data_IF_519321171339
#
_entry.id   IF_519321171339
#
_cell.length_a   1.000
_cell.length_b   1.000
_cell.length_c   1.000
_cell.angle_alpha   90.00
_cell.angle_beta   90.00
_cell.angle_gamma   90.00
#
_symmetry.space_group_name_H-M   'P 1'
#
loop_
_entity.id
_entity.type
_entity.pdbx_description
1 polymer ?
#
# COMPACT_ATOMS: atom_id res chain seq x y z
N UNK A 1 14.13 -14.75 -1.74
CA UNK A 1 15.38 -15.37 -0.51
C UNK A 1 16.82 -15.49 -0.30
N UNK A 2 17.87 -15.48 -0.88
CA UNK A 2 19.33 -15.19 -0.63
C UNK A 2 19.57 -13.80 -0.52
N UNK A 3 18.82 -12.73 -1.39
CA UNK A 3 19.26 -11.64 -1.91
C UNK A 3 18.64 -11.01 -0.89
N UNK A 4 17.13 -11.53 -0.60
CA UNK A 4 16.54 -10.78 0.80
C UNK A 4 17.15 -11.04 2.30
N UNK A 5 17.91 -12.35 2.59
CA UNK A 5 18.73 -12.18 3.49
C UNK A 5 19.85 -11.39 4.02
N UNK A 6 20.84 -11.37 2.67
CA UNK A 6 21.75 -10.32 2.61
C UNK A 6 21.56 -8.82 2.81
N UNK A 7 20.42 -8.03 2.35
CA UNK A 7 19.75 -7.26 2.54
C UNK A 7 19.26 -7.04 3.80
N UNK A 8 18.61 -7.92 4.59
CA UNK A 8 18.30 -7.95 6.08
C UNK A 8 19.13 -7.83 7.30
N UNK A 9 20.62 -8.46 6.74
CA UNK A 9 22.18 -8.52 7.73
C UNK A 9 21.98 -7.11 7.40
N UNK A 10 22.77 -6.75 6.22
CA UNK A 10 22.80 -5.36 5.59
C UNK A 10 22.02 -4.16 6.76
N UNK A 11 20.54 -4.03 6.57
CA UNK A 11 19.51 -3.51 7.42
C UNK A 11 19.78 -3.64 9.11
N UNK A 12 20.62 -4.81 9.61
CA UNK A 12 20.46 -4.93 10.56
C UNK A 12 21.41 -4.30 11.29
N UNK A 13 22.75 -4.44 10.50
CA UNK A 13 24.11 -3.73 10.28
C UNK A 13 23.85 -2.05 10.64
N UNK A 14 22.82 -1.55 10.14
CA UNK A 14 22.37 -0.19 9.75
C UNK A 14 23.06 0.30 8.07
N UNK A 15 22.90 -0.47 7.51
CA UNK A 15 23.58 0.05 6.13
C UNK A 15 22.22 0.97 5.89
N UNK A 16 22.05 2.07 5.73
CA UNK A 16 21.03 3.37 4.98
C UNK A 16 20.57 3.09 4.13
N UNK A 17 21.94 2.46 3.17
CA UNK A 17 21.53 2.24 1.57
C UNK A 17 20.82 1.13 1.73
N UNK A 18 21.25 0.12 1.96
CA UNK A 18 20.26 -1.33 1.93
C UNK A 18 18.98 -1.04 2.32
N UNK A 19 18.60 0.01 3.27
CA UNK A 19 17.13 -0.08 3.69
C UNK A 19 16.81 0.93 2.72
N UNK A 20 16.98 2.35 2.39
CA UNK A 20 16.79 3.33 1.27
C UNK A 20 16.42 2.77 -0.13
N UNK A 21 17.03 1.81 -0.50
CA UNK A 21 16.84 0.62 -1.52
C UNK A 21 15.53 -0.18 -1.71
N UNK A 22 15.50 -0.63 -0.32
CA UNK A 22 13.69 -1.39 -0.05
C UNK A 22 13.06 -0.42 -0.21
N UNK A 23 12.83 0.62 0.61
CA UNK A 23 11.80 2.08 0.72
C UNK A 23 11.59 2.36 -0.49
N UNK A 24 12.43 2.74 -1.66
CA UNK A 24 12.18 3.11 -2.58
C UNK A 24 11.94 2.16 -3.94
N UNK A 25 11.88 0.67 -3.21
CA UNK A 25 11.60 -0.60 -4.17
C UNK A 25 9.92 -0.33 -4.12
N UNK A 26 9.35 -0.54 -2.92
CA UNK A 26 8.58 -1.32 -2.27
C UNK A 26 7.61 0.06 -2.02
N UNK A 27 8.36 1.67 -1.31
CA UNK A 27 6.86 2.27 -1.01
C UNK A 27 5.54 2.55 -2.33
N UNK A 28 6.07 2.87 -3.33
CA UNK A 28 5.14 3.03 -4.11
C UNK A 28 3.69 1.91 -4.34
N UNK A 29 4.20 0.76 -4.59
CA UNK A 29 3.65 -0.49 -4.86
C UNK A 29 2.77 -0.64 -3.46
N UNK A 30 3.41 -0.61 -2.54
CA UNK A 30 2.66 -0.81 -0.93
C UNK A 30 1.30 0.13 -0.69
N UNK A 31 1.86 1.93 -0.79
CA UNK A 31 0.70 2.55 -1.10
C UNK A 31 -0.62 2.01 -1.93
N UNK A 32 -0.19 1.93 -3.01
CA UNK A 32 -0.97 1.18 -4.16
C UNK A 32 -1.93 0.17 -3.99
N UNK A 33 -1.16 -0.68 -2.74
CA UNK A 33 -2.45 -1.66 -2.60
C UNK A 33 -2.95 -0.93 -0.84
N UNK A 34 -2.53 -0.79 -0.08
CA UNK A 34 -3.29 -0.01 1.22
C UNK A 34 -4.25 1.35 0.47
N UNK A 35 -4.09 2.01 -0.60
CA UNK A 35 -5.28 2.56 -1.18
C UNK A 35 -6.35 2.18 -1.87
N UNK A 36 -5.80 0.88 -2.33
CA UNK A 36 -6.99 -0.20 -2.55
C UNK A 36 -7.95 -0.86 -1.46
N UNK A 37 -7.13 -1.37 -0.59
CA UNK A 37 -8.26 -1.59 0.85
C UNK A 37 -8.50 -0.25 1.60
N UNK A 38 -7.83 0.80 1.98
CA UNK A 38 -8.35 1.80 2.61
C UNK A 38 -9.78 2.79 2.15
N UNK A 39 -9.40 2.34 0.52
CA UNK A 39 -9.89 4.06 0.04
C UNK A 39 -9.49 5.42 -0.23
N UNK A 40 -8.48 5.80 1.12
CA UNK A 40 -7.56 6.59 1.15
C UNK A 40 -6.08 6.62 0.70
N UNK A 41 -5.76 7.77 0.45
CA UNK A 41 -4.50 7.50 -0.25
C UNK A 41 -3.49 8.14 0.83
N UNK A 42 -4.29 8.99 1.57
CA UNK A 42 -3.22 9.76 2.69
C UNK A 42 -3.03 8.76 4.12
N UNK A 43 -4.16 8.26 3.97
CA UNK A 43 -3.53 7.02 5.02
C UNK A 43 -3.12 5.47 4.43
N UNK A 44 -2.76 5.87 3.28
CA UNK A 44 -2.39 4.84 2.68
C UNK A 44 -0.60 4.93 2.87
N UNK A 45 -0.40 6.70 2.77
CA UNK A 45 1.25 6.76 2.50
C UNK A 45 1.53 6.51 4.25
N UNK A 46 0.21 7.09 5.18
CA UNK A 46 0.49 6.93 6.46
C UNK A 46 1.40 5.69 7.16
N UNK A 47 0.35 4.82 6.97
CA UNK A 47 0.44 3.21 7.06
C UNK A 47 1.72 2.63 6.59
N UNK A 48 2.13 3.08 5.75
CA UNK A 48 3.54 2.54 4.61
C UNK A 48 4.81 3.52 5.26
N UNK A 49 4.87 4.69 5.62
CA UNK A 49 5.71 5.43 6.60
C UNK A 49 6.06 4.81 7.75
N UNK A 50 4.82 5.05 8.16
CA UNK A 50 4.92 4.04 9.80
C UNK A 50 5.34 2.95 10.14
N UNK A 51 4.75 2.05 8.84
CA UNK A 51 5.37 0.77 8.80
C UNK A 51 6.91 0.86 8.73
N UNK A 52 7.96 1.08 7.30
CA UNK A 52 8.66 1.35 7.53
C UNK A 52 9.88 2.58 8.50
N UNK A 53 9.20 3.25 9.55
CA UNK A 53 9.77 3.46 10.35
C UNK A 53 9.64 2.93 11.68
N UNK A 54 8.76 1.59 11.85
CA UNK A 54 8.77 1.03 12.86
C UNK A 54 9.93 -0.50 12.24
N UNK A 55 10.31 -0.64 10.75
CA UNK A 55 10.56 -1.77 10.53
C UNK A 55 12.39 -1.54 10.37
N UNK A 56 12.74 0.06 10.09
CA UNK A 56 14.50 0.56 10.35
C UNK A 56 14.21 0.92 12.10
N UNK A 57 13.47 1.48 12.89
CA UNK A 57 13.56 1.55 14.64
C UNK A 57 14.13 -0.16 14.97
N UNK A 58 12.85 -0.92 14.80
CA UNK A 58 12.99 -2.46 15.22
C UNK A 58 14.17 -3.14 14.36
N UNK A 59 14.82 -2.74 13.28
CA UNK A 59 15.44 -3.63 12.43
C UNK A 59 16.45 -4.38 13.22
N UNK A 60 17.06 -4.39 14.47
CA UNK A 60 17.69 -5.67 14.96
C UNK A 60 16.95 -6.94 15.74
N UNK A 61 15.80 -6.52 15.81
CA UNK A 61 14.21 -7.78 16.31
C UNK A 61 14.08 -8.75 14.96
N UNK A 62 14.27 -8.20 13.92
CA UNK A 62 13.45 -8.50 12.56
C UNK A 62 13.48 -9.87 12.56
N UNK A 63 12.44 -10.32 12.39
CA UNK A 63 13.03 -11.48 12.57
C UNK A 63 11.64 -12.46 11.22
N UNK A 64 12.43 -12.05 10.14
CA UNK A 64 11.85 -12.36 8.62
C UNK A 64 12.17 -13.75 8.27
N UNK A 65 11.45 -15.09 8.54
CA UNK A 65 11.49 -15.89 8.22
C UNK A 65 11.19 -16.73 6.95
N UNK A 66 10.36 -15.81 6.14
CA UNK A 66 10.41 -16.07 4.53
C UNK A 66 10.75 -14.89 3.66
N UNK A 67 10.08 -14.25 3.06
CA UNK A 67 10.89 -13.34 2.46
C UNK A 67 10.13 -11.77 2.71
N UNK A 68 10.96 -11.02 2.25
CA UNK A 68 10.99 -9.88 2.63
C UNK A 68 9.54 -9.00 1.91
N UNK A 69 9.56 -9.30 0.98
CA UNK A 69 8.04 -8.79 -0.05
C UNK A 69 6.88 -9.40 1.05
N UNK A 70 6.97 -10.20 1.13
CA UNK A 70 5.99 -11.27 2.38
C UNK A 70 5.77 -10.51 3.88
N UNK A 71 6.63 -10.36 4.45
CA UNK A 71 7.05 -9.62 5.56
C UNK A 71 5.93 -8.42 5.34
N UNK A 72 6.01 -7.05 4.43
CA UNK A 72 5.80 -5.81 3.79
C UNK A 72 4.30 -5.92 3.35
N UNK A 73 4.12 -6.46 2.59
CA UNK A 73 2.56 -7.16 2.13
C UNK A 73 1.62 -7.19 3.39
N UNK A 74 2.18 -8.49 3.93
CA UNK A 74 1.19 -8.57 5.22
C UNK A 74 0.93 -7.89 6.22
N UNK A 75 2.13 -6.75 6.27
CA UNK A 75 2.07 -5.89 7.56
C UNK A 75 1.13 -4.61 7.14
N UNK A 76 1.41 -4.24 6.00
CA UNK A 76 0.44 -3.36 5.68
C UNK A 76 -1.18 -3.78 4.97
N UNK A 77 -1.12 -4.67 4.71
CA UNK A 77 -2.74 -5.51 4.60
C UNK A 77 -2.92 -5.85 5.93
N UNK A 78 -2.66 -6.06 7.17
CA UNK A 78 -3.50 -6.21 8.25
C UNK A 78 -3.19 -4.47 8.86
N UNK A 79 -2.82 -3.58 9.13
CA UNK A 79 -3.15 -2.34 9.09
C UNK A 79 -3.86 -1.43 8.43
N UNK A 80 -3.61 -1.72 7.02
CA UNK A 80 -5.02 -1.05 6.25
C UNK A 80 -6.71 -1.72 6.69
N UNK A 81 -6.59 -3.24 6.98
CA UNK A 81 -7.63 -3.99 7.91
C UNK A 81 -8.46 -3.48 8.58
N UNK A 82 -6.97 -3.40 10.34
CA UNK A 82 -7.29 -2.78 11.05
C UNK A 82 -7.67 -1.37 11.27
N UNK A 83 -7.35 -0.20 9.96
CA UNK A 83 -7.49 0.98 9.72
C UNK A 83 -9.15 0.77 9.19
N UNK A 84 -9.09 0.23 8.48
CA UNK A 84 -10.60 -0.01 8.12
C UNK A 84 -11.72 -0.26 8.96
N UNK A 85 -11.51 -1.34 9.83
CA UNK A 85 -12.28 -1.96 11.29
C UNK A 85 -12.24 -0.79 11.96
N UNK A 86 -11.35 0.07 12.27
CA UNK A 86 -11.73 0.98 13.35
C UNK A 86 -12.41 2.19 12.82
N UNK A 87 -11.88 2.37 11.32
CA UNK A 87 -13.44 3.41 10.55
C UNK A 87 -14.95 3.06 10.55
N UNK A 88 -15.01 1.75 10.18
CA UNK A 88 -16.23 0.83 10.69
C UNK A 88 -16.60 1.33 12.16
N UNK A 89 -15.78 0.99 13.08
CA UNK A 89 -15.78 0.87 14.40
C UNK A 89 -16.28 2.01 14.67
N UNK A 90 -15.21 3.45 14.11
CA UNK A 90 -15.93 4.51 14.53
C UNK A 90 -17.07 4.84 13.76
N UNK A 91 -17.39 4.62 12.84
CA UNK A 91 -18.63 5.14 12.11
C UNK A 91 -19.93 4.19 13.22
N UNK A 92 -19.83 3.48 13.55
CA UNK A 92 -20.78 2.58 14.52
C UNK A 92 -20.77 3.16 15.73
N UNK A 93 -19.42 4.20 16.31
CA UNK A 93 -19.39 5.06 17.46
C UNK A 93 -20.04 5.74 17.76
N UNK A 94 -20.23 6.33 16.51
CA UNK A 94 -21.09 7.34 16.22
C UNK A 94 -22.75 7.25 16.95
N UNK A 95 -22.68 5.62 16.87
CA UNK A 95 -23.87 4.96 17.43
C UNK A 95 -23.57 3.93 18.34
N UNK A 96 -22.80 3.74 19.57
CA UNK A 96 -21.90 2.86 20.49
C UNK A 96 -20.66 2.59 20.36
N UNK A 97 -20.22 1.84 21.46
CA UNK A 97 -18.51 1.89 21.82
C UNK A 97 -18.49 0.55 22.45
N UNK A 98 -16.87 -0.01 22.18
CA UNK A 98 -15.57 0.22 22.75
C UNK A 98 -14.36 -0.56 22.25
N UNK A 99 -13.35 -0.47 22.21
CA UNK A 99 -11.77 -1.42 21.57
C UNK A 99 -11.98 -2.01 20.02
N UNK A 100 -10.64 -2.88 19.65
CA UNK A 100 -9.42 -2.93 20.49
C UNK A 100 -8.43 -3.60 19.77
N UNK A 101 -7.22 -3.33 20.04
CA UNK A 101 -5.81 -4.03 19.69
C UNK A 101 -5.94 -5.72 19.49
N UNK A 102 -5.09 -5.83 18.54
CA UNK A 102 -4.49 -7.26 17.79
C UNK A 102 -2.81 -6.96 17.72
N UNK A 103 -1.52 -8.24 17.81
CA UNK A 103 -0.72 -8.95 17.13
C UNK A 103 -0.37 -9.44 16.29
N UNK A 104 0.86 -9.33 15.17
CA UNK A 104 0.86 -9.42 13.78
C UNK A 104 1.60 -11.01 14.30
N UNK A 105 0.64 -11.89 13.74
CA UNK A 105 0.96 -13.37 13.05
C UNK A 105 1.84 -13.45 11.87
N UNK A 106 2.86 -14.86 12.00
CA UNK A 106 3.54 -14.95 10.89
C UNK A 106 3.24 -15.84 9.60
N UNK A 107 3.12 -15.28 8.61
CA UNK A 107 2.35 -15.49 7.39
C UNK A 107 2.53 -16.94 7.37
N UNK A 108 1.97 -17.54 5.99
CA UNK A 108 1.97 -19.49 5.35
C UNK A 108 2.40 -19.21 4.01
N UNK A 109 3.06 -20.17 3.58
CA UNK A 109 3.12 -20.66 2.12
C UNK A 109 2.37 -20.03 1.22
N UNK A 110 1.01 -20.38 1.37
CA UNK A 110 -0.62 -19.82 0.73
C UNK A 110 -0.08 -18.33 0.39
N UNK A 111 0.25 -17.13 1.53
CA UNK A 111 0.54 -16.09 1.18
C UNK A 111 1.10 -15.33 0.03
N UNK A 112 1.89 -16.31 -0.41
CA UNK A 112 3.13 -15.84 -1.46
C UNK A 112 2.25 -16.04 -2.96
N UNK A 113 1.41 -17.11 -3.04
CA UNK A 113 0.76 -17.06 -4.32
C UNK A 113 -0.21 -15.89 -4.71
N UNK A 114 -0.61 -15.39 -3.18
CA UNK A 114 -1.65 -14.19 -3.04
C UNK A 114 -1.24 -12.93 -3.35
N UNK A 115 -0.16 -12.88 -2.81
CA UNK A 115 0.47 -11.37 -3.33
C UNK A 115 0.97 -11.37 -5.01
N UNK A 116 1.49 -12.07 -5.36
CA UNK A 116 2.17 -12.16 -7.03
C UNK A 116 0.07 -12.20 -8.15
N UNK A 117 -0.54 -12.79 -7.15
CA UNK A 117 -2.34 -12.70 -8.18
C UNK A 117 -2.72 -11.14 -7.93
N UNK A 118 -2.30 -10.71 -6.53
CA UNK A 118 -2.81 -9.34 -6.21
C UNK A 118 -1.57 -8.22 -6.72
N UNK A 119 -0.79 -8.55 -7.01
CA UNK A 119 0.22 -7.52 -7.82
C UNK A 119 -0.26 -7.74 -9.17
N UNK A 120 -0.68 -8.66 -9.87
CA UNK A 120 -0.98 -9.20 -11.50
C UNK A 120 -2.29 -8.19 -10.97
N UNK A 121 -3.21 -8.17 -10.29
CA UNK A 121 -4.62 -7.56 -10.35
C UNK A 121 -4.35 -6.48 -10.51
N UNK A 122 -3.64 -5.66 -9.34
CA UNK A 122 -3.37 -4.29 -9.05
C UNK A 122 -2.51 -4.03 -10.67
N UNK A 123 -1.80 -4.45 -11.18
CA UNK A 123 -1.20 -3.99 -12.55
C UNK A 123 -2.58 -4.31 -13.62
N UNK A 124 -3.25 -5.44 -13.36
CA UNK A 124 -4.24 -5.26 -14.82
C UNK A 124 -5.47 -4.37 -14.90
N UNK A 125 -5.36 -4.09 -13.34
CA UNK A 125 -6.44 -2.68 -13.61
C UNK A 125 -6.23 -1.37 -13.70
N UNK A 126 -5.17 -0.86 -13.12
CA UNK A 126 -3.98 -0.36 -14.22
C UNK A 126 -4.35 -0.30 -15.66
N UNK A 127 -4.31 -0.89 -16.46
CA UNK A 127 -4.20 -1.25 -17.77
C UNK A 127 -5.85 -1.38 -18.42
N UNK A 128 -7.01 -1.89 -17.59
CA UNK A 128 -8.26 -1.60 -17.40
C UNK A 128 -8.53 0.42 -17.52
N UNK A 129 -8.23 0.93 -17.22
CA UNK A 129 -8.11 2.19 -16.97
C UNK A 129 -8.28 3.51 -18.15
N UNK A 130 -9.16 3.70 -18.27
CA UNK A 130 -8.91 4.81 -19.34
C UNK A 130 -7.90 5.80 -19.60
N UNK A 131 -7.35 5.65 -20.48
CA UNK A 131 -5.41 6.18 -21.11
C UNK A 131 -5.36 7.57 -20.25
N UNK A 132 -6.45 8.96 -20.49
CA UNK A 132 -6.18 9.75 -19.85
C UNK A 132 -6.30 9.91 -18.09
N UNK A 133 -7.10 8.58 -17.39
CA UNK A 133 -7.06 8.58 -16.15
C UNK A 133 -6.11 7.73 -15.43
N UNK A 134 -5.58 6.63 -16.49
CA UNK A 134 -4.03 6.20 -16.17
C UNK A 134 -3.11 7.34 -16.31
N UNK A 135 -2.82 8.33 -17.54
CA UNK A 135 -1.70 9.20 -17.28
C UNK A 135 -2.04 10.53 -16.23
N UNK A 136 -3.28 10.72 -15.99
CA UNK A 136 -3.40 11.62 -14.66
C UNK A 136 -2.71 10.59 -13.34
N UNK A 137 -2.99 9.73 -13.07
CA UNK A 137 -2.54 8.45 -12.27
C UNK A 137 -1.42 8.68 -12.31
N UNK A 138 -0.50 8.41 -13.20
CA UNK A 138 0.69 8.23 -13.40
C UNK A 138 1.64 9.70 -13.28
N UNK A 139 1.13 10.41 -13.73
CA UNK A 139 2.16 11.81 -13.47
C UNK A 139 1.74 12.27 -11.81
N UNK A 140 0.81 12.08 -11.34
CA UNK A 140 0.66 12.22 -9.88
C UNK A 140 1.13 11.00 -9.16
N UNK A 141 1.48 9.66 -9.48
CA UNK A 141 2.02 8.72 -8.21
C UNK A 141 3.07 8.24 -8.45
N UNK A 142 3.32 8.18 -9.60
CA UNK A 142 4.84 7.99 -10.03
C UNK A 142 5.94 9.14 -10.65
N UNK A 143 5.63 10.22 -11.12
CA UNK A 143 6.42 11.56 -11.49
C UNK A 143 5.97 12.56 -10.51
N UNK A 144 5.45 12.61 -9.47
CA UNK A 144 4.87 13.18 -8.11
C UNK A 144 5.11 14.59 -8.10
N UNK A 145 3.76 14.65 -9.50
CA UNK A 145 3.43 16.13 -9.45
C UNK A 145 2.03 16.30 -9.09
N UNK A 146 1.78 17.71 -8.57
CA UNK A 146 1.02 18.41 -7.86
C UNK A 146 -0.87 18.49 -8.84
N UNK A 147 -1.85 17.78 -8.29
CA UNK A 147 -2.93 18.42 -9.38
C UNK A 147 -3.09 19.47 -9.95
N UNK A 148 -2.80 20.76 -9.41
CA UNK A 148 -2.63 21.99 -10.46
C UNK A 148 -1.58 21.60 -11.39
N UNK A 149 -0.39 21.56 -11.56
CA UNK A 149 0.83 20.91 -12.32
C UNK A 149 -0.21 20.31 -13.62
N UNK A 150 -0.80 19.24 -13.05
CA UNK A 150 -1.24 17.94 -13.87
C UNK A 150 -2.67 18.67 -14.60
N UNK A 151 -3.65 19.78 -13.93
CA UNK A 151 -4.13 20.45 -14.49
C UNK A 151 -3.98 21.09 -15.83
N UNK A 152 -2.69 21.86 -15.84
CA UNK A 152 -1.92 22.94 -16.48
C UNK A 152 -1.18 22.11 -17.66
N UNK A 153 -0.66 20.64 -17.15
CA UNK A 153 -0.32 20.00 -18.62
C UNK A 153 -1.19 19.52 -19.18
N UNK A 154 -1.81 19.03 -18.58
CA UNK A 154 -2.99 18.70 -19.60
C UNK A 154 -4.56 19.17 -20.26
N UNK A 155 -4.67 20.70 -19.53
CA UNK A 155 -5.18 21.61 -20.17
C UNK A 155 -6.77 21.61 -19.83
N UNK A 156 -6.67 20.72 -18.22
CA UNK A 156 -7.82 20.21 -17.38
C UNK A 156 -8.14 21.46 -16.12
N UNK A 157 -9.28 21.28 -15.45
CA UNK A 157 -9.92 22.24 -14.62
C UNK A 157 -8.74 20.89 -13.23
N UNK A 158 -8.07 21.22 -12.13
CA UNK A 158 -7.49 20.91 -10.61
C UNK A 158 -9.24 19.77 -10.14
N UNK A 159 -10.46 20.19 -10.38
CA UNK A 159 -11.52 19.47 -10.03
C UNK A 159 -11.64 17.84 -10.64
N UNK A 160 -11.29 18.30 -12.24
CA UNK A 160 -11.20 17.24 -13.08
C UNK A 160 -10.07 16.01 -12.77
N UNK A 161 -8.78 16.41 -12.46
CA UNK A 161 -7.69 16.05 -11.63
C UNK A 161 -8.11 15.09 -10.62
N UNK A 162 -8.64 15.58 -9.63
CA UNK A 162 -9.39 14.77 -8.11
C UNK A 162 -10.56 13.80 -8.68
N UNK A 163 -11.63 14.56 -9.77
CA UNK A 163 -12.45 13.38 -10.17
C UNK A 163 -12.26 12.37 -10.98
N UNK A 164 -11.04 11.87 -11.47
CA UNK A 164 -10.40 10.98 -11.99
C UNK A 164 -9.26 10.17 -11.51
N UNK A 165 -8.66 11.00 -9.73
CA UNK A 165 -8.18 10.57 -9.16
C UNK A 165 -8.93 9.38 -8.36
N UNK A 166 -10.11 9.82 -7.85
CA UNK A 166 -11.15 9.25 -7.07
C UNK A 166 -11.58 8.35 -7.58
N UNK A 167 -12.11 8.38 -8.76
CA UNK A 167 -12.58 7.22 -9.97
C UNK A 167 -11.34 5.73 -9.68
N UNK A 168 -9.83 6.16 -10.30
CA UNK A 168 -8.82 5.48 -10.08
C UNK A 168 -8.59 4.66 -8.70
N UNK A 169 -9.00 5.42 -8.10
CA UNK A 169 -8.90 4.27 -6.32
C UNK A 169 -10.12 3.93 -6.16
N UNK A 170 -11.05 4.30 -6.98
CA UNK A 170 -12.45 3.55 -6.31
C UNK A 170 -12.44 2.03 -7.10
N UNK A 171 -12.02 2.17 -8.70
CA UNK A 171 -11.50 1.04 -9.53
C UNK A 171 -10.41 -0.01 -9.06
N UNK A 172 -9.51 0.80 -8.97
CA UNK A 172 -8.77 -0.37 -7.96
C UNK A 172 -9.06 -0.75 -6.83
N UNK A 173 -9.78 -0.49 -5.69
CA UNK A 173 -10.85 -0.07 -4.63
C UNK A 173 -11.83 -1.80 -4.91
N UNK A 174 -12.67 -1.46 -5.74
CA UNK A 174 -13.17 -2.69 -6.36
C UNK A 174 -12.63 -3.99 -6.70
N UNK A 175 -11.87 -3.95 -7.50
CA UNK A 175 -10.97 -5.35 -8.01
C UNK A 175 -10.14 -5.44 -6.97
N UNK A 176 -9.44 -5.26 -6.12
CA UNK A 176 -9.30 -5.66 -4.55
C UNK A 176 -10.59 -6.19 -3.66
N UNK A 177 -11.50 -5.73 -3.49
CA UNK A 177 -12.80 -6.12 -2.89
C UNK A 177 -12.92 -7.51 -3.00
N UNK A 178 -13.14 -7.15 -3.94
CA UNK A 178 -14.09 -8.65 -5.21
C UNK A 178 -12.78 -9.71 -4.96
N UNK A 179 -11.52 -9.69 -5.06
CA UNK A 179 -10.62 -10.53 -4.34
C UNK A 179 -10.18 -10.90 -3.40
N UNK A 180 -10.46 -10.30 -2.50
CA UNK A 180 -10.67 -10.57 -0.97
C UNK A 180 -12.08 -11.29 -0.60
N UNK A 181 -12.76 -11.43 -1.26
CA UNK A 181 -14.11 -11.92 -1.13
C UNK A 181 -14.48 -13.45 -1.71
N UNK A 182 -13.35 -13.75 -2.83
CA UNK A 182 -12.93 -14.92 -3.82
C UNK A 182 -12.08 -15.79 -3.08
N UNK A 183 -11.18 -15.84 -1.84
CA UNK A 183 -10.29 -16.16 -1.43
C UNK A 183 -10.50 -16.37 -0.22
#
# INVERSE_FOLDING_TARGET
MLNDLFVLTKIKEGDVKAFEGIFRLYYSPLCLYAAGITGNWDVAEEIVQELFYVFWKEKEKLQVFLSLKSYLYGAVRNQSLQYCEHQEVRNRYRENVLSGNQESKPSDPQDQLEYKELEDLINKTLKKLPERRLRIFRMQRFEGKKYAEIASALSLSVKTVEAEMTKALQTLRKEIENYTQTV
#
